data_IF_083277825858
#
_entry.id   IF_083277825858
#
_cell.length_a   1.000
_cell.length_b   1.000
_cell.length_c   1.000
_cell.angle_alpha   90.00
_cell.angle_beta   90.00
_cell.angle_gamma   90.00
#
_symmetry.space_group_name_H-M   'P 1'
#
loop_
_entity.id
_entity.type
_entity.pdbx_description
1 polymer ?
#
# COMPACT_ATOMS: atom_id res chain seq x y z
N UNK A 1 -52.66 29.58 -27.73
CA UNK A 1 -53.30 30.45 -27.63
C UNK A 1 -55.05 29.84 -26.39
N UNK A 2 -55.32 30.68 -25.23
CA UNK A 2 -56.61 30.26 -24.84
C UNK A 2 -57.44 30.92 -25.35
N UNK A 3 -58.47 29.63 -25.50
CA UNK A 3 -60.07 29.62 -26.21
C UNK A 3 -60.86 29.92 -24.95
N UNK A 4 -61.50 30.99 -24.87
CA UNK A 4 -62.79 30.65 -23.49
C UNK A 4 -64.17 30.73 -23.99
N UNK A 5 -64.55 29.93 -23.93
CA UNK A 5 -66.56 30.23 -24.54
C UNK A 5 -67.21 31.17 -23.43
N UNK A 6 -67.57 31.92 -24.48
CA UNK A 6 -68.65 32.92 -23.78
C UNK A 6 -69.66 32.39 -23.10
N UNK A 7 -70.38 30.97 -23.08
CA UNK A 7 -71.46 30.70 -22.51
C UNK A 7 -71.87 30.21 -21.67
N UNK A 8 -70.38 29.67 -21.37
CA UNK A 8 -70.60 28.84 -20.10
C UNK A 8 -68.80 28.80 -19.68
N UNK A 9 -68.08 30.07 -20.02
CA UNK A 9 -67.08 29.96 -19.31
C UNK A 9 -66.05 28.93 -19.35
N UNK A 10 -66.20 28.14 -20.17
CA UNK A 10 -65.13 26.63 -20.59
C UNK A 10 -63.75 27.16 -20.97
N UNK A 11 -62.61 27.27 -20.54
CA UNK A 11 -61.14 27.78 -21.52
C UNK A 11 -60.04 26.46 -21.59
N UNK A 12 -59.82 26.35 -22.65
CA UNK A 12 -58.90 25.54 -22.99
C UNK A 12 -57.87 25.76 -23.40
N UNK A 13 -56.35 25.42 -23.20
CA UNK A 13 -55.46 26.07 -23.76
C UNK A 13 -54.83 24.82 -25.48
N UNK A 14 -55.00 25.32 -26.72
CA UNK A 14 -54.85 24.90 -28.02
C UNK A 14 -53.56 25.59 -28.56
N UNK A 15 -52.41 24.65 -28.96
CA UNK A 15 -51.87 24.49 -30.09
C UNK A 15 -51.64 25.27 -31.23
N UNK A 16 -51.38 26.50 -31.79
CA UNK A 16 -51.85 27.20 -33.27
C UNK A 16 -51.79 26.12 -33.93
N UNK A 17 -50.77 25.04 -34.09
CA UNK A 17 -50.83 24.23 -35.27
C UNK A 17 -51.84 23.40 -35.10
N UNK A 18 -53.12 23.19 -34.14
CA UNK A 18 -54.15 22.21 -34.31
C UNK A 18 -55.44 22.84 -35.14
N UNK A 19 -55.36 24.42 -35.07
CA UNK A 19 -56.38 24.98 -35.48
C UNK A 19 -56.04 25.03 -36.96
N UNK A 20 -57.20 24.63 -38.05
CA UNK A 20 -57.17 24.86 -39.68
C UNK A 20 -57.18 26.34 -40.06
N UNK A 21 -55.88 26.25 -40.98
CA UNK A 21 -56.48 27.62 -41.56
C UNK A 21 -57.64 28.31 -42.19
N UNK A 22 -57.73 29.59 -41.76
CA UNK A 22 -58.99 29.97 -41.87
C UNK A 22 -60.73 29.83 -41.13
N UNK A 23 -60.11 28.73 -39.71
CA UNK A 23 -61.55 29.09 -39.25
C UNK A 23 -61.61 29.57 -38.32
N UNK A 24 -62.78 30.11 -38.54
CA UNK A 24 -63.70 31.34 -37.61
C UNK A 24 -64.80 30.83 -36.82
N UNK A 25 -65.20 29.83 -36.80
CA UNK A 25 -66.26 29.29 -35.97
C UNK A 25 -65.90 27.87 -34.90
N UNK A 26 -66.35 27.92 -33.74
CA UNK A 26 -65.43 26.52 -33.21
C UNK A 26 -67.08 26.22 -32.24
N UNK A 27 -67.02 24.51 -31.54
CA UNK A 27 -67.98 24.20 -30.60
C UNK A 27 -67.50 23.70 -29.73
N UNK A 28 -67.76 24.46 -28.23
CA UNK A 28 -67.71 23.91 -27.17
C UNK A 28 -67.98 22.67 -26.77
N UNK A 29 -67.02 21.82 -25.97
CA UNK A 29 -66.94 20.78 -25.64
C UNK A 29 -68.02 20.27 -24.66
N UNK A 30 -68.11 21.56 -23.52
CA UNK A 30 -68.99 21.29 -22.50
C UNK A 30 -70.86 22.17 -22.65
N UNK A 31 -70.62 23.36 -23.63
CA UNK A 31 -71.97 23.32 -23.38
C UNK A 31 -72.99 23.02 -24.75
N UNK A 32 -71.74 22.51 -26.09
CA UNK A 32 -72.12 22.60 -27.33
C UNK A 32 -72.58 23.65 -28.26
N UNK A 33 -72.73 24.64 -27.48
CA UNK A 33 -72.80 26.04 -28.34
C UNK A 33 -71.98 26.45 -29.13
N UNK A 34 -71.92 26.66 -30.52
CA UNK A 34 -71.07 27.38 -31.47
C UNK A 34 -70.97 28.65 -31.30
N UNK A 35 -69.21 29.57 -31.27
CA UNK A 35 -69.44 30.85 -31.14
C UNK A 35 -67.62 30.99 -31.93
N UNK A 36 -67.66 32.52 -32.43
CA UNK A 36 -66.59 32.64 -33.24
C UNK A 36 -65.29 32.91 -32.79
N UNK A 37 -64.56 32.52 -33.27
CA UNK A 37 -62.93 32.48 -32.88
C UNK A 37 -62.19 33.79 -33.37
N UNK A 38 -61.78 34.85 -32.88
CA UNK A 38 -60.79 35.68 -33.96
C UNK A 38 -59.24 34.81 -33.67
N UNK A 39 -59.07 35.02 -35.57
CA UNK A 39 -57.41 34.47 -35.75
C UNK A 39 -56.72 35.66 -35.52
N UNK A 40 -55.30 35.58 -35.04
CA UNK A 40 -54.60 36.37 -35.01
C UNK A 40 -54.26 37.11 -36.02
N UNK A 41 -54.48 38.70 -36.27
CA UNK A 41 -54.27 38.99 -37.46
C UNK A 41 -52.25 39.13 -38.04
N UNK A 42 -52.48 38.56 -39.27
CA UNK A 42 -51.29 37.40 -40.10
C UNK A 42 -50.07 38.94 -40.31
N UNK A 43 -49.10 38.25 -40.52
CA UNK A 43 -48.02 39.08 -41.38
C UNK A 43 -48.25 39.87 -42.45
N UNK A 44 -47.21 40.78 -42.37
CA UNK A 44 -47.00 41.36 -43.62
C UNK A 44 -45.46 42.39 -43.50
N UNK A 45 -44.76 41.49 -44.43
CA UNK A 45 -43.48 42.71 -44.65
C UNK A 45 -42.40 43.00 -43.98
N UNK A 46 -41.02 42.53 -43.98
CA UNK A 46 -39.63 42.64 -43.25
C UNK A 46 -39.40 43.83 -43.75
N UNK A 47 -38.25 44.36 -43.09
CA UNK A 47 -36.80 43.19 -42.54
C UNK A 47 -35.79 43.80 -41.04
N UNK A 48 -35.97 43.74 -39.86
CA UNK A 48 -34.47 44.00 -39.60
C UNK A 48 -34.05 42.66 -38.94
N UNK A 49 -33.00 42.22 -39.94
CA UNK A 49 -31.46 41.66 -39.05
C UNK A 49 -31.63 41.73 -37.66
N UNK A 50 -31.78 40.94 -36.71
CA UNK A 50 -31.38 40.84 -35.79
C UNK A 50 -30.96 39.33 -35.47
N UNK A 51 -29.17 39.26 -35.42
CA UNK A 51 -28.31 38.84 -35.12
C UNK A 51 -28.58 38.19 -33.31
N UNK A 52 -29.46 36.74 -33.41
CA UNK A 52 -29.22 36.33 -31.75
C UNK A 52 -28.36 34.63 -32.44
N UNK A 53 -27.01 35.14 -32.32
CA UNK A 53 -25.82 33.94 -31.08
C UNK A 53 -26.51 32.68 -32.11
N UNK A 54 -25.96 32.08 -33.16
CA UNK A 54 -25.29 30.87 -33.81
C UNK A 54 -23.89 30.47 -32.73
N UNK A 55 -24.37 30.33 -31.44
CA UNK A 55 -23.07 29.99 -30.48
C UNK A 55 -23.38 29.29 -29.60
N UNK A 56 -24.23 28.76 -29.19
CA UNK A 56 -24.44 27.78 -27.89
C UNK A 56 -25.45 27.00 -28.20
N UNK A 57 -24.77 25.78 -29.20
CA UNK A 57 -25.38 24.51 -29.55
C UNK A 57 -24.56 23.80 -27.89
N UNK A 58 -25.02 22.96 -27.06
CA UNK A 58 -24.99 22.23 -26.10
C UNK A 58 -25.39 20.41 -26.81
N UNK A 59 -24.31 19.83 -26.13
CA UNK A 59 -24.04 18.33 -26.48
C UNK A 59 -24.99 17.52 -25.15
N UNK A 60 -25.79 16.81 -25.28
CA UNK A 60 -26.29 15.66 -24.20
C UNK A 60 -25.04 14.94 -23.95
N UNK A 61 -24.86 15.25 -22.54
CA UNK A 61 -23.72 14.28 -21.57
C UNK A 61 -24.38 12.65 -21.28
N UNK A 62 -26.16 12.52 -21.69
CA UNK A 62 -26.07 11.24 -21.38
C UNK A 62 -26.45 10.60 -23.19
N UNK A 63 -26.57 10.69 -24.24
CA UNK A 63 -26.83 10.39 -25.58
C UNK A 63 -25.91 11.14 -26.50
N UNK A 64 -25.11 11.81 -26.01
CA UNK A 64 -24.67 12.66 -27.45
C UNK A 64 -25.15 13.30 -28.46
N UNK A 65 -26.55 13.76 -28.29
CA UNK A 65 -27.64 14.79 -29.38
C UNK A 65 -26.83 16.11 -29.08
N UNK A 66 -26.57 16.93 -30.35
CA UNK A 66 -26.41 18.22 -30.46
C UNK A 66 -27.54 19.09 -30.55
N UNK A 67 -27.83 20.00 -29.82
CA UNK A 67 -29.02 20.65 -29.67
C UNK A 67 -28.45 22.14 -28.77
N UNK A 68 -29.81 23.16 -29.52
CA UNK A 68 -29.62 24.48 -29.15
C UNK A 68 -29.84 24.35 -27.60
N UNK A 69 -28.99 25.34 -26.60
CA UNK A 69 -28.74 25.13 -24.60
C UNK A 69 -30.36 25.18 -24.25
N UNK A 70 -30.73 24.55 -23.50
CA UNK A 70 -32.19 24.23 -22.85
C UNK A 70 -32.20 23.29 -21.62
N UNK A 71 -33.19 23.55 -20.95
CA UNK A 71 -33.19 22.54 -19.40
C UNK A 71 -33.24 21.29 -19.75
N UNK A 72 -33.48 20.45 -20.79
CA UNK A 72 -33.59 18.98 -21.14
C UNK A 72 -33.51 18.94 -22.25
N UNK A 73 -32.89 17.55 -22.58
CA UNK A 73 -32.56 17.10 -24.04
C UNK A 73 -33.68 16.81 -24.84
N UNK A 74 -33.81 17.03 -26.10
CA UNK A 74 -34.99 17.53 -26.90
C UNK A 74 -34.92 15.75 -27.05
N UNK A 75 -33.71 14.82 -27.19
CA UNK A 75 -33.79 13.51 -27.66
C UNK A 75 -34.16 12.41 -26.85
N UNK A 76 -33.72 12.78 -25.75
CA UNK A 76 -33.82 11.80 -24.92
C UNK A 76 -34.64 11.99 -23.30
N UNK A 77 -35.06 13.03 -23.49
CA UNK A 77 -35.74 14.12 -22.45
C UNK A 77 -35.33 14.32 -21.17
N UNK A 78 -33.52 14.45 -20.99
CA UNK A 78 -32.44 14.04 -19.70
C UNK A 78 -33.03 15.78 -19.31
N UNK A 79 -33.27 15.54 -18.00
CA UNK A 79 -33.39 17.18 -17.21
C UNK A 79 -31.73 17.30 -16.64
N UNK A 80 -31.06 18.44 -17.54
CA UNK A 80 -30.06 18.83 -16.98
C UNK A 80 -29.49 19.21 -15.89
N UNK A 81 -30.02 19.88 -14.69
CA UNK A 81 -30.11 20.24 -13.46
C UNK A 81 -29.99 18.88 -12.91
N UNK A 82 -31.17 18.06 -12.85
CA UNK A 82 -31.04 17.07 -12.45
C UNK A 82 -29.79 16.06 -12.39
N UNK A 83 -29.52 15.85 -13.87
CA UNK A 83 -28.35 15.46 -14.38
C UNK A 83 -26.90 15.42 -13.80
N UNK A 84 -26.55 16.97 -13.37
CA UNK A 84 -26.07 17.84 -12.95
C UNK A 84 -25.56 17.81 -11.60
N UNK A 85 -27.11 17.21 -11.13
CA UNK A 85 -26.69 16.48 -9.33
C UNK A 85 -26.76 15.41 -9.33
N UNK A 86 -26.67 14.62 -9.79
CA UNK A 86 -26.77 13.17 -9.60
C UNK A 86 -25.21 13.23 -9.72
N UNK A 87 -24.14 13.47 -11.04
CA UNK A 87 -23.01 13.54 -11.50
C UNK A 87 -22.14 14.02 -9.95
N UNK A 88 -22.44 15.16 -9.67
CA UNK A 88 -22.14 15.52 -8.03
C UNK A 88 -21.81 14.85 -6.94
N UNK A 89 -22.83 13.59 -6.98
CA UNK A 89 -23.11 12.95 -5.55
C UNK A 89 -22.42 11.54 -6.35
N UNK A 90 -21.56 11.39 -7.60
CA UNK A 90 -20.22 10.31 -8.03
C UNK A 90 -19.16 10.79 -7.28
N UNK A 91 -19.04 10.71 -5.99
CA UNK A 91 -17.50 10.34 -5.57
C UNK A 91 -16.20 10.54 -6.67
N UNK A 92 -15.26 10.63 -6.89
CA UNK A 92 -14.47 10.32 -7.74
C UNK A 92 -14.06 8.91 -6.99
N UNK A 93 -14.12 7.80 -7.71
CA UNK A 93 -13.46 6.26 -7.32
C UNK A 93 -12.38 7.21 -6.93
N UNK A 94 -11.53 6.52 -5.43
CA UNK A 94 -10.54 7.15 -5.29
C UNK A 94 -9.63 6.03 -6.00
N UNK A 95 -8.42 7.01 -6.57
CA UNK A 95 -7.49 6.90 -7.66
C UNK A 95 -6.64 6.06 -6.95
N UNK A 96 -5.97 4.65 -7.26
CA UNK A 96 -5.68 3.67 -6.71
C UNK A 96 -4.28 4.19 -5.91
N UNK A 97 -4.29 4.09 -4.52
CA UNK A 97 -3.06 5.50 -4.00
C UNK A 97 -1.92 4.09 -4.10
N UNK A 98 -1.04 4.08 -4.88
CA UNK A 98 0.10 3.37 -4.81
C UNK A 98 0.85 3.79 -4.20
N UNK A 99 1.97 2.83 -3.27
CA UNK A 99 2.24 2.87 -2.31
C UNK A 99 3.99 1.87 -2.60
N UNK A 100 4.84 2.91 -2.72
CA UNK A 100 6.40 2.71 -2.65
C UNK A 100 6.77 1.93 -1.97
N UNK A 101 7.42 0.61 -1.79
CA UNK A 101 7.89 -0.42 -0.93
C UNK A 101 9.28 0.46 -0.47
N UNK A 102 9.10 0.05 0.73
CA UNK A 102 10.95 1.03 1.57
C UNK A 102 12.03 -0.26 1.18
N UNK A 103 11.56 -0.98 1.33
CA UNK A 103 12.77 -2.55 1.13
C UNK A 103 13.57 -2.55 -0.17
N UNK A 104 12.58 -2.46 -1.47
CA UNK A 104 12.86 -3.08 -2.34
C UNK A 104 12.68 -1.67 -3.63
N UNK A 105 11.93 -0.83 -3.11
CA UNK A 105 12.03 0.25 -4.36
C UNK A 105 10.78 0.30 -5.29
N UNK A 106 9.70 -0.93 -5.19
CA UNK A 106 8.57 -1.79 -5.42
C UNK A 106 7.48 -0.69 -5.11
N UNK A 107 7.19 -0.16 -6.42
CA UNK A 107 5.96 0.10 -6.34
C UNK A 107 4.30 -0.49 -6.18
N UNK A 108 3.61 -0.81 -5.40
CA UNK A 108 2.50 -1.66 -5.43
C UNK A 108 0.86 -0.94 -5.29
N UNK A 109 -0.13 -1.72 -4.99
CA UNK A 109 -0.95 -1.25 -4.63
C UNK A 109 -0.72 -1.54 -2.96
N UNK A 110 -1.79 -0.90 -1.99
CA UNK A 110 -1.64 -0.98 -0.71
C UNK A 110 -1.94 -2.01 -0.08
N UNK A 111 -0.86 -3.32 0.15
CA UNK A 111 -1.11 -4.50 0.90
C UNK A 111 -0.20 -4.64 1.99
N UNK A 112 -0.62 -5.28 3.16
CA UNK A 112 0.02 -5.39 4.34
C UNK A 112 1.83 -6.18 4.02
N UNK A 113 1.92 -6.63 3.00
CA UNK A 113 3.15 -6.82 2.36
C UNK A 113 3.62 -6.90 0.91
N UNK A 114 5.01 -6.75 0.61
CA UNK A 114 5.10 -6.24 -0.69
C UNK A 114 5.39 -7.69 -1.26
N UNK A 115 4.10 -7.50 -2.60
CA UNK A 115 4.42 -9.03 -3.22
C UNK A 115 5.89 -9.29 -4.51
N UNK A 116 6.35 -7.94 -4.15
CA UNK A 116 8.00 -8.45 -4.48
C UNK A 116 9.44 -8.91 -3.86
N UNK A 117 8.96 -8.19 -2.67
CA UNK A 117 10.36 -8.41 -1.34
C UNK A 117 9.79 -9.56 -0.05
N UNK A 118 8.31 -9.22 -0.11
CA UNK A 118 7.97 -9.93 1.21
C UNK A 118 7.94 -9.29 2.04
N UNK A 119 8.35 -7.54 2.04
CA UNK A 119 8.59 -6.47 3.23
C UNK A 119 7.18 -6.41 3.79
N UNK A 120 7.23 -5.91 5.05
CA UNK A 120 6.21 -5.68 5.46
C UNK A 120 5.28 -4.45 5.94
N UNK A 121 4.37 -4.16 4.99
CA UNK A 121 4.02 -2.42 4.53
C UNK A 121 2.91 -1.88 6.09
N UNK A 122 2.61 -2.48 6.55
CA UNK A 122 1.16 -2.69 7.34
C UNK A 122 2.00 -0.99 8.16
N UNK A 123 1.14 0.16 8.51
CA UNK A 123 1.18 1.46 9.36
C UNK A 123 0.35 1.37 10.87
N UNK A 124 0.71 0.26 11.29
CA UNK A 124 0.20 0.23 12.51
C UNK A 124 1.25 -0.11 13.80
N UNK A 125 1.94 0.84 14.32
CA UNK A 125 2.44 0.70 14.94
C UNK A 125 3.84 -0.06 15.41
N UNK A 126 4.29 -0.94 14.33
CA UNK A 126 5.91 -1.77 14.12
C UNK A 126 6.99 -0.30 13.76
N UNK A 127 7.70 -0.33 14.45
CA UNK A 127 9.01 0.54 14.65
C UNK A 127 9.15 0.39 12.52
N UNK A 128 9.40 1.66 12.09
CA UNK A 128 10.31 1.49 10.84
C UNK A 128 11.55 0.61 10.38
N UNK A 129 10.73 -1.21 10.46
CA UNK A 129 11.30 -1.76 9.78
C UNK A 129 12.29 -1.54 8.28
N UNK A 130 13.62 -1.45 8.59
CA UNK A 130 14.88 -1.08 8.19
C UNK A 130 15.10 -2.21 7.11
N UNK A 131 15.21 -1.21 5.59
CA UNK A 131 16.31 -2.33 4.13
C UNK A 131 16.68 -4.06 4.96
N UNK A 132 15.71 -4.98 4.92
CA UNK A 132 16.79 -6.43 5.21
C UNK A 132 18.23 -6.35 5.03
N UNK A 133 18.83 -6.55 5.59
CA UNK A 133 20.49 -6.55 5.40
C UNK A 133 21.03 -7.66 5.25
N UNK A 134 21.56 -7.51 3.70
CA UNK A 134 21.87 -8.70 2.55
C UNK A 134 23.35 -9.51 3.09
N UNK A 135 23.75 -10.20 2.42
CA UNK A 135 24.68 -11.37 3.21
C UNK A 135 26.02 -10.44 3.41
N UNK A 136 26.90 -9.97 2.84
CA UNK A 136 28.04 -9.55 2.80
C UNK A 136 27.76 -8.39 4.51
N UNK A 137 26.56 -7.68 4.32
CA UNK A 137 26.87 -6.98 5.63
C UNK A 137 26.53 -7.96 6.82
N UNK A 138 26.19 -8.70 7.05
CA UNK A 138 25.79 -10.22 7.85
C UNK A 138 27.39 -10.34 7.85
N UNK A 139 27.92 -10.69 6.85
CA UNK A 139 29.38 -11.49 6.99
C UNK A 139 30.42 -10.70 7.62
N UNK A 140 30.57 -9.64 6.91
CA UNK A 140 31.24 -8.62 7.76
C UNK A 140 30.59 -8.14 9.34
N UNK A 141 29.73 -8.06 9.60
CA UNK A 141 29.33 -8.06 11.26
C UNK A 141 29.71 -9.56 11.83
N UNK A 142 29.94 -10.94 11.11
CA UNK A 142 30.09 -11.89 12.10
C UNK A 142 31.68 -12.26 12.19
N UNK A 143 32.86 -10.75 10.83
CA UNK A 143 34.02 -10.79 11.01
C UNK A 143 34.48 -10.19 12.06
N UNK A 144 33.96 -8.92 12.51
CA UNK A 144 33.55 -8.08 13.65
C UNK A 144 33.74 -8.44 14.40
N UNK A 145 32.48 -9.67 14.88
CA UNK A 145 32.44 -10.42 15.65
C UNK A 145 33.28 -11.16 16.55
N UNK A 146 33.64 -11.79 15.74
CA UNK A 146 34.68 -12.98 15.48
C UNK A 146 36.03 -12.45 15.95
N UNK A 147 36.57 -11.13 15.31
CA UNK A 147 37.65 -10.93 16.04
C UNK A 147 37.47 -10.19 17.69
N UNK A 148 36.29 -9.61 18.00
CA UNK A 148 35.98 -9.61 19.39
C UNK A 148 36.07 -10.51 20.21
N UNK A 149 35.58 -12.04 19.65
CA UNK A 149 35.45 -13.13 20.58
C UNK A 149 36.58 -13.72 20.84
N UNK A 150 37.66 -13.89 19.14
CA UNK A 150 38.76 -14.23 19.13
C UNK A 150 39.68 -13.36 20.17
N UNK A 151 39.54 -12.14 20.41
CA UNK A 151 39.99 -11.47 21.33
C UNK A 151 40.18 -11.39 22.94
N UNK A 152 38.63 -11.39 23.46
CA UNK A 152 38.66 -12.12 24.54
C UNK A 152 38.76 -13.72 24.82
N UNK A 153 38.79 -14.47 24.15
CA UNK A 153 39.72 -15.44 24.61
C UNK A 153 40.99 -15.81 24.49
N UNK A 154 41.80 -15.02 23.84
CA UNK A 154 42.97 -14.91 23.76
C UNK A 154 43.49 -14.00 25.29
N UNK A 155 43.15 -13.27 25.81
CA UNK A 155 42.94 -12.44 26.90
C UNK A 155 42.42 -13.42 27.66
N UNK A 156 41.48 -13.99 28.04
CA UNK A 156 40.93 -14.86 28.84
C UNK A 156 41.83 -15.88 29.27
N UNK A 157 42.68 -16.99 27.76
CA UNK A 157 43.63 -18.02 28.09
C UNK A 157 44.68 -17.40 28.60
N UNK A 158 45.08 -16.49 28.27
CA UNK A 158 46.59 -15.84 28.59
C UNK A 158 46.74 -15.77 30.47
N UNK A 159 45.25 -14.74 31.09
CA UNK A 159 45.23 -15.00 32.23
C UNK A 159 45.04 -16.72 32.80
N UNK A 160 44.01 -17.10 32.58
CA UNK A 160 44.15 -18.43 32.69
C UNK A 160 45.27 -19.20 33.21
N UNK A 161 46.14 -19.47 31.91
CA UNK A 161 47.52 -19.68 31.85
C UNK A 161 48.46 -19.21 32.53
N UNK A 162 48.26 -18.04 32.93
CA UNK A 162 49.62 -17.38 33.86
C UNK A 162 49.06 -17.74 35.43
N UNK A 163 48.27 -18.20 35.75
CA UNK A 163 47.32 -18.09 37.18
C UNK A 163 47.80 -19.94 36.81
N UNK A 164 47.05 -20.63 36.08
CA UNK A 164 47.84 -22.19 36.34
C UNK A 164 49.37 -22.11 36.12
N UNK A 165 50.00 -21.60 35.56
CA UNK A 165 51.66 -21.50 35.54
C UNK A 165 52.12 -21.30 37.23
N UNK A 166 51.47 -20.31 37.93
CA UNK A 166 51.94 -19.78 38.86
C UNK A 166 51.42 -20.88 40.45
N UNK A 167 50.39 -21.17 40.30
CA UNK A 167 49.60 -22.80 40.93
C UNK A 167 50.09 -23.86 40.89
N UNK A 168 50.61 -24.03 39.74
CA UNK A 168 50.99 -25.58 39.46
C UNK A 168 52.71 -25.20 38.41
N UNK A 169 53.42 -24.79 38.60
CA UNK A 169 54.93 -24.57 38.00
C UNK A 169 54.89 -26.05 36.90
N UNK A 170 54.89 -27.14 37.59
CA UNK A 170 55.07 -28.31 37.22
C UNK A 170 53.91 -29.18 36.57
N UNK A 171 52.45 -28.66 36.30
CA UNK A 171 51.39 -29.26 35.60
C UNK A 171 51.79 -29.07 34.19
N UNK A 172 52.28 -30.07 33.67
CA UNK A 172 52.86 -29.85 32.07
C UNK A 172 51.75 -29.58 31.73
N UNK A 173 51.97 -29.12 30.27
CA UNK A 173 50.72 -28.46 29.20
C UNK A 173 50.64 -29.34 28.49
N UNK A 174 50.72 -30.94 28.20
CA UNK A 174 50.20 -31.41 27.56
C UNK A 174 49.18 -32.92 27.85
N UNK A 175 48.53 -32.51 28.41
CA UNK A 175 47.26 -32.75 29.01
C UNK A 175 45.83 -32.93 27.64
N UNK A 176 46.15 -33.80 26.75
CA UNK A 176 44.90 -33.55 25.75
C UNK A 176 43.56 -33.03 26.58
N UNK A 177 43.04 -33.52 27.62
CA UNK A 177 41.86 -33.66 28.93
C UNK A 177 42.06 -31.52 29.05
N UNK A 178 43.17 -31.07 29.15
CA UNK A 178 43.01 -29.58 29.95
C UNK A 178 42.88 -28.81 28.10
N UNK A 179 43.23 -29.54 27.22
CA UNK A 179 43.47 -28.53 25.44
C UNK A 179 41.93 -28.60 25.73
N UNK A 180 41.26 -30.49 25.53
CA UNK A 180 39.52 -30.54 25.20
C UNK A 180 38.81 -29.06 26.74
N UNK A 181 39.24 -29.26 27.43
CA UNK A 181 38.72 -28.27 28.36
C UNK A 181 38.40 -26.92 28.22
N UNK A 182 39.90 -26.11 27.67
CA UNK A 182 39.42 -25.14 27.54
C UNK A 182 39.20 -24.91 26.12
N UNK A 183 38.95 -26.06 25.22
CA UNK A 183 38.19 -25.93 24.02
C UNK A 183 36.59 -25.60 24.29
N UNK A 184 36.15 -26.75 24.95
CA UNK A 184 34.77 -26.58 25.78
C UNK A 184 34.46 -25.74 26.33
N UNK A 185 34.85 -24.83 26.71
CA UNK A 185 35.20 -23.61 28.05
C UNK A 185 34.72 -22.49 27.05
N UNK A 186 35.79 -22.32 25.95
CA UNK A 186 36.04 -21.33 24.75
C UNK A 186 34.62 -21.43 23.72
N UNK A 187 33.90 -22.54 23.49
CA UNK A 187 32.62 -22.65 22.85
C UNK A 187 31.57 -22.43 23.99
N UNK A 188 32.07 -22.80 25.09
CA UNK A 188 30.91 -22.31 25.98
C UNK A 188 30.67 -20.85 26.03
N UNK A 189 31.74 -19.75 25.74
CA UNK A 189 31.48 -18.48 26.02
C UNK A 189 31.49 -18.05 24.81
N UNK A 190 31.70 -18.94 23.89
CA UNK A 190 30.81 -18.17 22.13
C UNK A 190 29.79 -18.19 22.09
N UNK A 191 29.32 -19.24 22.82
CA UNK A 191 27.71 -19.55 22.84
C UNK A 191 26.93 -18.55 23.68
N UNK A 192 27.27 -18.08 24.84
CA UNK A 192 26.94 -17.53 25.62
C UNK A 192 27.35 -15.66 24.65
N UNK A 193 28.25 -15.20 24.77
CA UNK A 193 28.19 -14.08 23.58
C UNK A 193 27.01 -14.18 22.55
N UNK A 194 26.79 -15.25 22.33
CA UNK A 194 26.05 -14.68 20.89
C UNK A 194 24.90 -14.95 21.26
N UNK A 195 24.55 -15.38 22.12
CA UNK A 195 23.03 -15.71 22.09
C UNK A 195 22.48 -14.69 23.61
N UNK A 196 23.46 -14.44 24.23
CA UNK A 196 22.91 -13.47 25.37
C UNK A 196 22.72 -11.68 24.59
N UNK A 197 24.13 -11.55 23.68
CA UNK A 197 23.39 -10.31 22.78
C UNK A 197 22.66 -10.17 21.66
N UNK A 198 22.41 -11.08 21.22
CA UNK A 198 21.00 -11.56 20.28
C UNK A 198 19.64 -11.59 20.77
N UNK A 199 20.08 -12.28 22.04
CA UNK A 199 18.63 -12.25 22.86
C UNK A 199 17.92 -10.87 23.78
N UNK A 200 19.02 -10.67 23.91
CA UNK A 200 18.75 -9.23 25.03
C UNK A 200 18.50 -7.83 24.63
N UNK A 201 19.03 -7.57 22.87
CA UNK A 201 18.77 -6.47 21.85
C UNK A 201 18.89 -7.01 20.23
N UNK A 202 18.70 -8.17 19.87
CA UNK A 202 18.61 -8.69 18.92
C UNK A 202 20.41 -8.50 17.49
N UNK A 203 21.10 -7.66 18.79
CA UNK A 203 22.34 -7.13 18.37
C UNK A 203 23.34 -7.62 19.16
N UNK A 204 24.65 -8.01 18.19
CA UNK A 204 26.26 -8.25 19.04
C UNK A 204 26.30 -6.95 18.86
N UNK A 205 27.58 -6.89 19.13
CA UNK A 205 28.78 -5.37 19.12
C UNK A 205 28.98 -5.19 17.72
N UNK A 206 29.39 -6.37 16.62
CA UNK A 206 29.86 -6.25 15.17
C UNK A 206 28.68 -5.62 14.72
N UNK A 207 27.41 -6.64 14.92
CA UNK A 207 26.21 -5.86 14.19
C UNK A 207 25.52 -4.42 14.72
N UNK A 208 25.88 -3.92 15.65
CA UNK A 208 25.37 -2.51 16.35
C UNK A 208 26.49 -1.96 15.30
N UNK A 209 28.08 -1.71 15.19
CA UNK A 209 28.55 -1.19 14.27
C UNK A 209 28.18 -1.45 13.04
N UNK A 210 27.30 -2.72 12.77
CA UNK A 210 27.52 -2.28 11.31
C UNK A 210 25.36 -1.65 10.90
N UNK A 211 24.66 -1.41 12.24
CA UNK A 211 23.72 -1.01 11.95
C UNK A 211 22.50 -1.99 11.55
N UNK A 212 22.95 -3.40 11.80
CA UNK A 212 21.73 -4.46 11.08
C UNK A 212 21.44 -5.00 12.92
N UNK A 213 19.94 -5.41 12.88
CA UNK A 213 19.11 -6.03 13.74
C UNK A 213 18.88 -7.37 13.70
N UNK A 214 18.68 -7.73 14.51
CA UNK A 214 17.51 -9.45 14.24
C UNK A 214 16.52 -9.13 15.24
N UNK A 215 15.57 -9.23 14.63
CA UNK A 215 14.32 -9.20 14.70
C UNK A 215 13.22 -10.53 14.23
N UNK A 216 11.52 -10.25 15.40
CA UNK A 216 10.88 -11.60 14.71
C UNK A 216 10.48 -10.85 13.43
N UNK A 217 10.06 -12.25 12.36
CA UNK A 217 9.22 -12.16 11.82
C UNK A 217 7.58 -10.73 11.73
N UNK A 218 7.53 -11.09 12.81
CA UNK A 218 6.31 -10.31 12.89
C UNK A 218 6.41 -8.99 13.80
N UNK A 219 8.10 -8.80 13.26
CA UNK A 219 8.74 -7.30 14.16
C UNK A 219 8.86 -7.18 15.63
N UNK A 220 8.28 -8.63 16.07
CA UNK A 220 8.99 -7.97 17.69
C UNK A 220 9.88 -8.43 17.51
N UNK A 221 10.77 -8.47 19.45
CA UNK A 221 12.05 -8.58 19.47
C UNK A 221 12.40 -9.89 20.15
N UNK A 222 13.66 -10.29 20.00
CA UNK A 222 13.63 -11.85 20.30
C UNK A 222 13.67 -12.15 21.75
N UNK A 223 13.48 -13.50 21.71
CA UNK A 223 13.13 -13.87 23.36
C UNK A 223 14.89 -14.72 22.93
N UNK A 224 15.77 -14.93 24.17
CA UNK A 224 16.61 -15.52 24.22
C UNK A 224 16.60 -16.96 24.43
N UNK A 225 15.28 -17.81 24.26
CA UNK A 225 15.15 -18.85 23.40
C UNK A 225 15.02 -19.12 22.14
N UNK A 226 14.42 -18.41 21.40
CA UNK A 226 14.97 -17.84 20.09
C UNK A 226 15.81 -17.68 19.22
N UNK A 227 16.74 -16.39 20.51
CA UNK A 227 17.83 -16.45 20.07
C UNK A 227 18.95 -17.79 20.11
N UNK A 228 19.00 -18.69 21.14
CA UNK A 228 19.56 -19.78 21.20
C UNK A 228 19.20 -20.86 20.21
N UNK A 229 17.70 -21.26 19.91
CA UNK A 229 17.72 -21.56 18.78
C UNK A 229 18.20 -21.24 17.38
N UNK A 230 18.18 -19.83 17.51
CA UNK A 230 18.92 -19.20 16.05
C UNK A 230 20.41 -19.65 16.12
N UNK A 231 20.81 -19.78 16.84
CA UNK A 231 22.46 -19.40 17.01
C UNK A 231 23.50 -20.86 17.84
N UNK A 232 22.60 -21.12 18.18
CA UNK A 232 23.08 -22.88 18.66
C UNK A 232 22.52 -23.64 17.35
N UNK A 233 20.98 -24.25 17.19
CA UNK A 233 20.69 -25.28 16.48
C UNK A 233 20.68 -24.75 14.87
N UNK A 234 20.28 -23.67 14.20
CA UNK A 234 20.44 -22.80 13.15
C UNK A 234 21.28 -22.74 12.15
N UNK A 235 23.16 -22.45 13.59
CA UNK A 235 23.89 -22.00 12.79
C UNK A 235 24.79 -23.66 12.67
N UNK A 236 24.43 -24.58 14.00
CA UNK A 236 25.13 -25.57 13.57
C UNK A 236 24.44 -26.37 12.22
N UNK A 237 23.29 -26.64 12.18
CA UNK A 237 22.78 -26.86 10.84
C UNK A 237 23.40 -26.52 9.66
N UNK A 238 23.32 -24.94 9.77
CA UNK A 238 23.58 -24.30 8.41
C UNK A 238 25.29 -24.83 8.30
N UNK A 239 25.86 -25.11 9.50
CA UNK A 239 27.46 -25.32 8.56
C UNK A 239 27.46 -27.00 8.62
N UNK A 240 26.43 -27.73 9.09
CA UNK A 240 26.71 -29.01 8.40
C UNK A 240 26.91 -29.45 6.89
N UNK A 241 25.55 -28.45 6.66
CA UNK A 241 25.33 -28.87 5.20
C UNK A 241 25.94 -27.78 4.09
N UNK A 242 27.74 -27.63 4.74
CA UNK A 242 28.82 -27.04 3.99
C UNK A 242 28.45 -25.48 4.01
N UNK A 243 27.75 -24.97 5.02
CA UNK A 243 27.60 -23.16 4.76
C UNK A 243 26.47 -22.72 3.60
N UNK A 244 25.80 -23.87 3.24
CA UNK A 244 25.00 -23.28 2.08
C UNK A 244 23.26 -23.09 3.19
N UNK A 245 23.51 -22.93 4.22
CA UNK A 245 22.11 -22.69 4.99
C UNK A 245 23.05 -21.01 5.13
N UNK A 246 23.95 -20.71 5.35
CA UNK A 246 24.26 -19.14 4.97
C UNK A 246 24.17 -18.70 3.62
N UNK A 247 24.48 -19.15 2.69
CA UNK A 247 24.39 -18.81 0.96
C UNK A 247 22.89 -18.54 0.72
N UNK A 248 22.15 -19.03 1.66
CA UNK A 248 20.58 -18.58 1.28
C UNK A 248 19.79 -17.21 1.36
N UNK A 249 20.66 -16.73 2.20
CA UNK A 249 20.95 -15.39 2.17
C UNK A 249 20.69 -14.36 1.15
N UNK A 250 21.78 -14.89 0.45
CA UNK A 250 21.54 -14.01 -0.79
C UNK A 250 20.52 -14.13 -1.52
N UNK A 251 20.21 -15.71 -2.30
CA UNK A 251 18.87 -15.99 -2.77
C UNK A 251 17.90 -15.27 -2.29
N UNK A 252 17.34 -15.63 -1.44
CA UNK A 252 15.83 -15.44 -0.88
C UNK A 252 15.23 -14.00 -0.51
N UNK A 253 13.89 -14.21 -0.99
CA UNK A 253 13.88 -12.34 -1.14
C UNK A 253 13.89 -11.87 0.08
N UNK A 254 13.57 -12.20 0.85
CA UNK A 254 13.50 -11.56 2.27
C UNK A 254 15.19 -11.73 3.11
N UNK A 255 15.86 -12.45 2.23
CA UNK A 255 17.08 -12.59 2.53
C UNK A 255 17.84 -13.10 3.67
N UNK A 256 16.72 -14.35 4.32
CA UNK A 256 16.45 -15.89 5.66
C UNK A 256 17.64 -16.69 5.32
N UNK A 257 18.32 -17.02 5.85
CA UNK A 257 19.33 -17.97 5.67
C UNK A 257 18.62 -18.54 6.84
N UNK A 258 19.38 -20.26 6.44
CA UNK A 258 18.36 -21.36 7.05
C UNK A 258 18.02 -21.25 8.32
N UNK A 259 19.45 -21.01 9.28
CA UNK A 259 19.20 -20.64 10.74
C UNK A 259 18.19 -19.13 11.09
N UNK A 260 17.91 -18.48 10.15
CA UNK A 260 16.70 -17.16 10.89
C UNK A 260 15.26 -17.82 10.36
N UNK A 261 15.32 -18.55 9.26
CA UNK A 261 13.97 -19.53 9.20
C UNK A 261 13.78 -20.89 9.94
N UNK A 262 14.89 -21.01 10.50
CA UNK A 262 14.64 -22.38 11.98
C UNK A 262 13.70 -21.73 12.94
N UNK A 263 14.77 -20.11 12.94
CA UNK A 263 14.10 -19.52 14.24
C UNK A 263 13.18 -18.33 14.27
N UNK A 264 12.37 -18.58 12.69
CA UNK A 264 11.54 -16.95 12.66
C UNK A 264 12.00 -15.96 12.69
N UNK A 265 12.92 -15.36 12.17
CA UNK A 265 13.83 -14.53 12.74
C UNK A 265 13.81 -13.39 11.24
N UNK A 266 14.12 -12.19 11.13
CA UNK A 266 14.70 -11.39 10.43
C UNK A 266 15.69 -10.69 10.73
N UNK A 267 17.07 -10.47 9.47
CA UNK A 267 17.79 -9.37 9.84
C UNK A 267 17.60 -8.09 9.00
N UNK A 268 17.20 -6.86 9.76
CA UNK A 268 17.22 -5.63 9.26
C UNK A 268 18.13 -4.56 9.44
N UNK A 269 18.44 -3.41 8.77
CA UNK A 269 18.92 -2.34 9.06
C UNK A 269 18.65 -1.66 9.86
N UNK A 270 19.30 -0.91 10.73
CA UNK A 270 18.83 0.29 11.83
C UNK A 270 19.69 1.63 11.72
#
# INVERSE_FOLDING_TARGET
MTITCPHCGFSAEVSPDQIPAGATEATCPRCKAAFEIQQPKGADSAPAEQTHDLENTVTCPACGHQQPAGSYCLACGIDYAKWQRRQAQIEPEPEEAQVSCPFCGNTQQPATYCQRCGGVLSTTAAAAVGAYAGFWIRTAAAIVDSIAVWLLQMVLTLILGAMAGLLSPNAGDDSVAAAIMLMLFGCAISIAYYVVFTGACGQTPGKMLLRVKVIRSDGSSLTYGRAALREIVGKFVSGIILGIGYLMVAFDARKQGLHDKIADTLVIRV
#
